data_IF_578545737128
#
_entry.id   IF_578545737128
#
_cell.length_a   1.000
_cell.length_b   1.000
_cell.length_c   1.000
_cell.angle_alpha   90.00
_cell.angle_beta   90.00
_cell.angle_gamma   90.00
#
_symmetry.space_group_name_H-M   'P 1'
#
loop_
_entity.id
_entity.type
_entity.pdbx_description
1 polymer ?
#
# COMPACT_ATOMS: atom_id res chain seq x y z
N UNK A 1 21.15 1.29 -4.61
CA UNK A 1 19.75 0.41 -4.74
C UNK A 1 18.84 1.41 -4.57
N UNK A 2 17.44 1.33 -4.93
CA UNK A 2 16.37 2.57 -4.72
C UNK A 2 15.64 1.33 -4.22
N UNK A 3 14.68 1.35 -3.14
CA UNK A 3 13.71 0.43 -2.40
C UNK A 3 12.28 1.03 -3.36
N UNK A 4 11.39 0.53 -2.89
CA UNK A 4 9.98 1.05 -3.13
C UNK A 4 9.20 -0.04 -2.69
N UNK A 5 8.12 0.56 -2.32
CA UNK A 5 6.61 0.05 -1.69
C UNK A 5 5.70 -0.35 -2.65
N UNK A 6 5.39 -1.67 -2.45
CA UNK A 6 4.28 -1.92 -3.83
C UNK A 6 3.02 -2.12 -3.06
N UNK A 7 2.02 -1.65 -3.16
CA UNK A 7 0.50 -1.44 -2.12
C UNK A 7 -0.51 -2.18 -2.87
N UNK A 8 -0.70 -3.99 -3.06
CA UNK A 8 -1.33 -4.28 -4.01
C UNK A 8 -2.97 -4.78 -3.15
N UNK A 9 -3.70 -4.18 -3.83
CA UNK A 9 -5.25 -4.31 -2.90
C UNK A 9 -6.33 -4.90 -4.23
N UNK A 10 -7.35 -5.15 -3.86
CA UNK A 10 -8.18 -5.31 -3.97
C UNK A 10 -9.71 -4.99 -3.72
N UNK A 11 -10.41 -3.78 -4.28
CA UNK A 11 -11.58 -3.13 -3.63
C UNK A 11 -12.73 -3.54 -3.34
N UNK A 12 -13.07 -5.11 -3.57
CA UNK A 12 -13.57 -6.15 -3.13
C UNK A 12 -13.36 -7.22 -1.93
N UNK A 13 -12.14 -7.34 -1.91
CA UNK A 13 -11.74 -7.79 -0.88
C UNK A 13 -11.43 -7.23 0.75
N UNK A 14 -12.59 -7.93 1.55
CA UNK A 14 -12.80 -7.97 2.92
C UNK A 14 -11.51 -7.48 3.68
N UNK A 15 -9.86 -8.71 3.60
CA UNK A 15 -9.26 -7.90 4.27
C UNK A 15 -8.47 -7.02 4.15
N UNK A 16 -8.35 -6.33 2.62
CA UNK A 16 -7.51 -5.29 2.43
C UNK A 16 -8.56 -4.27 3.24
N UNK A 17 -9.81 -4.37 3.08
CA UNK A 17 -10.80 -3.13 4.24
C UNK A 17 -10.18 -3.12 5.48
N UNK A 18 -10.30 -3.90 6.05
CA UNK A 18 -9.87 -4.38 7.41
C UNK A 18 -8.49 -3.64 7.52
N UNK A 19 -7.20 -3.90 6.26
CA UNK A 19 -5.96 -3.79 6.86
C UNK A 19 -5.58 -2.19 6.26
N UNK A 20 -6.42 -1.70 5.49
CA UNK A 20 -6.24 -0.26 5.45
C UNK A 20 -5.54 0.96 5.87
N UNK A 21 -6.25 1.06 7.56
CA UNK A 21 -5.88 1.49 8.55
C UNK A 21 -3.94 1.80 8.61
N UNK A 22 -3.52 0.26 8.80
CA UNK A 22 -2.32 -0.32 8.58
C UNK A 22 -1.44 0.31 7.25
N UNK A 23 -2.04 0.03 6.36
CA UNK A 23 -1.64 0.45 4.98
C UNK A 23 -1.63 1.83 4.74
N UNK A 24 -2.10 2.70 5.22
CA UNK A 24 -2.11 4.02 5.36
C UNK A 24 -0.66 4.68 5.97
N UNK A 25 -0.92 4.03 7.33
CA UNK A 25 0.33 4.06 8.60
C UNK A 25 1.76 4.00 7.76
N UNK A 26 1.75 2.72 6.70
CA UNK A 26 2.98 2.28 5.95
C UNK A 26 3.76 3.04 4.73
N UNK A 27 2.49 3.87 4.61
CA UNK A 27 2.64 4.72 3.04
C UNK A 27 2.87 5.95 3.63
N UNK A 28 2.83 6.47 4.71
CA UNK A 28 3.03 7.72 5.28
C UNK A 28 4.72 7.73 5.89
N UNK A 29 4.88 6.23 6.38
CA UNK A 29 6.25 5.79 6.96
C UNK A 29 7.50 5.75 5.56
N UNK A 30 6.46 5.13 4.50
CA UNK A 30 7.26 4.79 3.26
C UNK A 30 7.88 6.68 2.79
N UNK A 31 6.72 6.92 2.53
CA UNK A 31 6.89 8.81 2.49
C UNK A 31 8.29 9.75 2.79
N UNK A 32 8.02 9.28 4.36
CA UNK A 32 8.84 9.93 5.70
C UNK A 32 10.41 9.82 5.12
N UNK A 33 10.36 8.49 4.74
CA UNK A 33 11.81 7.48 4.30
C UNK A 33 12.21 8.14 2.97
N UNK A 34 11.24 8.73 2.02
CA UNK A 34 11.56 8.90 0.74
C UNK A 34 11.32 7.61 -0.12
N UNK A 35 10.58 6.49 0.10
CA UNK A 35 10.86 5.42 -0.64
C UNK A 35 9.11 6.01 -1.59
N UNK A 36 9.44 5.38 -2.49
CA UNK A 36 8.19 5.70 -3.48
C UNK A 36 7.36 4.30 -3.34
N UNK A 37 6.02 4.69 -3.35
CA UNK A 37 4.93 4.08 -3.31
C UNK A 37 4.12 3.79 -4.55
N UNK A 38 3.85 2.56 -4.95
CA UNK A 38 2.99 2.29 -6.37
C UNK A 38 1.95 1.33 -5.68
N UNK A 39 0.57 1.98 -6.13
CA UNK A 39 -0.83 1.33 -5.77
C UNK A 39 -0.81 0.28 -6.97
N UNK A 40 -0.97 -0.76 -6.54
CA UNK A 40 -1.73 -2.12 -7.67
C UNK A 40 -2.93 -2.57 -7.36
N UNK A 41 -3.94 -1.85 -8.11
CA UNK A 41 -5.34 -2.62 -8.10
C UNK A 41 -5.43 -3.72 -8.99
N UNK A 42 -6.46 -4.63 -8.07
CA UNK A 42 -6.41 -6.06 -8.54
C UNK A 42 -8.15 -6.07 -8.45
N UNK A 43 -9.01 -7.32 -8.94
CA UNK A 43 -10.22 -7.57 -8.54
C UNK A 43 -10.53 -7.35 -9.73
N UNK A 44 -10.62 -7.62 -10.68
CA UNK A 44 -11.37 -7.95 -12.62
C UNK A 44 -11.95 -9.43 -12.28
#
# INVERSE_FOLDING_TARGET
>A
MSARLLYVMDPMCSWCWGFAPVANALVEQAQAAGVDVHLIVGGF
#
